data_IF_602158227060
#
_entry.id   IF_602158227060
#
_cell.length_a   1.000
_cell.length_b   1.000
_cell.length_c   1.000
_cell.angle_alpha   90.00
_cell.angle_beta   90.00
_cell.angle_gamma   90.00
#
_symmetry.space_group_name_H-M   'P 1'
#
loop_
_entity.id
_entity.type
_entity.pdbx_description
1 polymer ?
#
# COMPACT_ATOMS: atom_id res chain seq x y z
N UNK A 1 55.60 6.15 47.96
CA UNK A 1 55.10 7.18 46.70
C UNK A 1 54.71 6.24 46.09
N UNK A 2 53.14 5.47 45.88
CA UNK A 2 52.25 4.70 45.13
C UNK A 2 50.83 5.59 44.10
N UNK A 3 51.10 5.86 43.65
CA UNK A 3 50.23 6.59 42.43
C UNK A 3 49.89 5.84 41.30
N UNK A 4 49.07 4.99 40.82
CA UNK A 4 48.04 4.87 39.58
C UNK A 4 46.76 4.60 39.62
N UNK A 5 46.07 5.65 39.59
CA UNK A 5 44.74 5.64 39.43
C UNK A 5 44.38 4.58 38.78
N UNK A 6 43.27 3.75 39.29
CA UNK A 6 42.47 2.74 38.90
C UNK A 6 41.01 3.80 38.43
N UNK A 7 41.27 3.95 37.25
CA UNK A 7 40.02 5.16 36.86
C UNK A 7 39.66 5.65 35.37
N UNK A 8 40.28 4.54 34.47
CA UNK A 8 40.25 4.63 33.19
C UNK A 8 39.95 2.75 32.93
N UNK A 9 38.52 2.31 33.27
CA UNK A 9 38.08 1.18 32.41
C UNK A 9 37.20 2.32 31.47
N UNK A 10 37.60 2.24 30.30
CA UNK A 10 36.45 3.34 28.77
C UNK A 10 35.43 2.25 28.91
N UNK A 11 34.51 3.04 28.96
CA UNK A 11 33.10 2.40 28.85
C UNK A 11 33.05 1.09 27.96
N UNK A 12 32.79 -0.01 28.14
CA UNK A 12 32.72 -1.03 27.17
C UNK A 12 31.57 -0.80 26.22
N UNK A 13 31.92 -0.18 25.15
CA UNK A 13 31.04 0.07 24.27
C UNK A 13 30.23 -1.50 23.53
N UNK A 14 29.46 -1.63 23.93
CA UNK A 14 28.28 -2.94 23.81
C UNK A 14 28.48 -2.91 22.30
N UNK A 15 28.40 -4.30 21.82
CA UNK A 15 28.55 -4.54 20.51
C UNK A 15 26.91 -4.10 20.12
N UNK A 16 26.47 -3.26 18.92
CA UNK A 16 25.35 -3.46 19.04
C UNK A 16 24.54 -4.45 18.36
N UNK A 17 23.40 -5.13 19.18
CA UNK A 17 22.91 -6.24 18.98
C UNK A 17 21.79 -6.09 17.75
N UNK A 18 21.71 -6.72 16.67
CA UNK A 18 21.27 -6.33 15.60
C UNK A 18 19.93 -6.70 15.56
N UNK A 19 18.97 -5.63 16.07
CA UNK A 19 17.79 -5.63 16.45
C UNK A 19 16.79 -5.94 14.62
N UNK A 20 16.47 -7.16 14.87
CA UNK A 20 15.87 -8.07 13.59
C UNK A 20 14.45 -7.32 14.09
N UNK A 21 14.12 -5.92 13.28
CA UNK A 21 12.39 -5.56 13.32
C UNK A 21 11.37 -6.73 12.28
N UNK A 22 10.77 -7.26 12.65
CA UNK A 22 9.80 -7.95 12.01
C UNK A 22 9.56 -7.03 10.85
N UNK A 23 9.09 -7.58 9.14
CA UNK A 23 8.64 -7.08 8.85
C UNK A 23 7.54 -6.42 8.74
N UNK A 24 7.32 -4.96 8.81
CA UNK A 24 6.10 -3.94 8.52
C UNK A 24 5.68 -3.45 7.23
N UNK A 25 5.01 -3.64 7.02
CA UNK A 25 4.01 -3.14 5.94
C UNK A 25 3.20 -1.84 6.44
N UNK A 26 4.03 -0.59 5.58
CA UNK A 26 3.36 0.72 5.70
C UNK A 26 2.15 1.10 4.95
N UNK A 27 1.25 1.32 5.86
CA UNK A 27 -0.26 1.21 5.41
C UNK A 27 -0.34 1.97 4.31
N UNK A 28 -0.09 3.59 4.63
CA UNK A 28 0.28 4.45 3.65
C UNK A 28 0.35 4.22 2.62
N UNK A 29 2.37 3.50 2.63
CA UNK A 29 2.62 3.47 1.30
C UNK A 29 2.16 2.38 0.27
N UNK A 30 1.09 1.41 0.93
CA UNK A 30 0.29 0.64 0.58
C UNK A 30 -0.68 0.85 -0.50
N UNK A 31 -1.80 1.55 0.33
CA UNK A 31 -2.74 2.36 -0.14
C UNK A 31 -2.72 3.21 -1.01
N UNK A 32 -0.96 4.11 -1.31
CA UNK A 32 -1.34 5.24 -2.29
C UNK A 32 -0.57 4.64 -3.34
N UNK A 33 0.21 3.77 -3.42
CA UNK A 33 0.77 2.56 -4.31
C UNK A 33 -0.18 2.21 -4.84
N UNK A 34 -1.25 1.07 -4.64
CA UNK A 34 -2.22 -0.08 -5.11
C UNK A 34 -3.40 1.12 -5.45
N UNK A 35 -3.83 2.10 -4.86
CA UNK A 35 -4.90 3.13 -5.21
C UNK A 35 -4.28 4.17 -6.76
N UNK A 36 -3.08 4.77 -6.67
CA UNK A 36 -2.49 5.22 -8.00
C UNK A 36 -2.43 4.28 -9.13
N UNK A 37 -1.76 2.65 -8.83
CA UNK A 37 -2.00 1.54 -9.26
C UNK A 37 -3.44 1.67 -10.31
N UNK A 38 -4.89 1.07 -9.43
CA UNK A 38 -5.63 1.47 -10.27
C UNK A 38 -6.26 1.85 -10.08
N UNK A 39 -6.23 3.25 -10.63
CA UNK A 39 -6.79 4.81 -11.04
C UNK A 39 -5.76 5.16 -12.30
N UNK A 40 -4.48 4.34 -12.33
CA UNK A 40 -3.76 4.54 -13.88
C UNK A 40 -5.01 3.32 -14.79
N UNK A 41 -4.76 2.17 -14.34
CA UNK A 41 -5.05 0.90 -14.66
C UNK A 41 -6.81 1.17 -15.24
N UNK A 42 -7.38 2.03 -14.67
CA UNK A 42 -8.70 1.79 -14.97
C UNK A 42 -8.81 3.27 -16.42
N UNK A 43 -7.66 4.35 -16.01
CA UNK A 43 -7.89 4.93 -17.44
C UNK A 43 -7.04 4.61 -18.63
N UNK A 44 -6.27 3.89 -18.60
CA UNK A 44 -5.85 3.21 -19.58
C UNK A 44 -7.03 1.84 -20.58
N UNK A 45 -8.12 1.23 -18.84
CA UNK A 45 -8.76 0.69 -19.49
C UNK A 45 -10.07 1.26 -20.54
N UNK A 46 -10.35 2.48 -19.94
CA UNK A 46 -11.32 3.49 -20.12
C UNK A 46 -10.79 4.42 -21.68
N UNK A 47 -9.59 4.23 -22.23
CA UNK A 47 -8.66 4.60 -22.80
C UNK A 47 -8.95 3.89 -24.05
N UNK A 48 -9.02 2.26 -23.83
CA UNK A 48 -9.13 1.60 -24.42
C UNK A 48 -10.66 1.44 -25.37
N UNK A 49 -11.05 1.61 -24.46
CA UNK A 49 -12.65 1.28 -24.72
C UNK A 49 -13.35 2.75 -26.04
N UNK A 50 -12.59 3.46 -25.81
CA UNK A 50 -12.92 4.55 -26.91
C UNK A 50 -11.98 4.16 -28.21
N UNK A 51 -11.01 3.80 -27.90
CA UNK A 51 -10.31 3.66 -29.43
C UNK A 51 -11.06 2.13 -30.32
N UNK A 52 -11.07 1.12 -28.81
CA UNK A 52 -12.04 0.12 -29.41
C UNK A 52 -13.25 -0.39 -28.64
N UNK A 53 -14.62 0.14 -29.33
CA UNK A 53 -15.74 0.47 -28.89
C UNK A 53 -16.92 -1.17 -28.82
N UNK A 54 -16.01 -2.10 -29.33
CA UNK A 54 -16.78 -3.54 -29.67
C UNK A 54 -16.04 -4.67 -28.58
N UNK A 55 -15.18 -4.21 -27.73
CA UNK A 55 -14.57 -5.24 -26.74
C UNK A 55 -14.93 -4.22 -24.92
N UNK A 56 -16.54 -4.23 -24.76
CA UNK A 56 -17.18 -3.30 -23.75
C UNK A 56 -16.75 -3.97 -22.22
N UNK A 57 -15.51 -3.70 -21.79
CA UNK A 57 -14.94 -3.55 -19.83
C UNK A 57 -15.59 -2.45 -19.36
N UNK A 58 -16.22 -1.71 -19.90
CA UNK A 58 -17.18 -0.94 -19.15
C UNK A 58 -18.18 -1.62 -18.36
N UNK A 59 -19.21 -2.52 -19.02
CA UNK A 59 -20.05 -3.81 -18.25
C UNK A 59 -19.61 -4.54 -16.90
N UNK A 60 -18.17 -4.27 -16.20
CA UNK A 60 -17.65 -4.79 -15.37
C UNK A 60 -17.64 -4.06 -14.47
N UNK A 61 -17.40 -2.97 -14.54
CA UNK A 61 -17.49 -1.42 -13.66
C UNK A 61 -19.11 -1.42 -13.35
N UNK A 62 -19.60 -1.43 -14.16
CA UNK A 62 -21.24 -1.00 -14.30
C UNK A 62 -21.52 -2.00 -12.94
N UNK A 63 -21.07 -3.43 -12.87
CA UNK A 63 -22.06 -4.14 -11.95
C UNK A 63 -20.70 -4.07 -10.71
N UNK A 64 -19.76 -3.08 -10.70
CA UNK A 64 -18.93 -3.37 -9.32
C UNK A 64 -19.70 -1.72 -8.82
N UNK A 65 -20.55 -0.84 -9.64
CA UNK A 65 -21.07 0.89 -8.83
C UNK A 65 -22.53 1.24 -9.60
N UNK A 66 -23.64 0.85 -7.94
CA UNK A 66 -25.14 0.94 -8.66
C UNK A 66 -24.80 2.56 -8.72
N UNK A 67 -25.15 3.28 -9.39
CA UNK A 67 -24.91 4.51 -10.34
C UNK A 67 -24.44 5.07 -11.50
N UNK A 68 -23.68 4.19 -12.08
CA UNK A 68 -22.80 4.36 -13.20
C UNK A 68 -24.14 4.73 -14.38
N UNK A 69 -24.79 5.69 -14.49
CA UNK A 69 -25.31 5.82 -15.32
C UNK A 69 -24.88 6.01 -16.74
N UNK A 70 -24.80 6.32 -17.36
CA UNK A 70 -23.55 6.50 -18.35
C UNK A 70 -22.23 6.72 -18.94
N UNK A 71 -21.39 6.96 -20.40
CA UNK A 71 -20.33 7.20 -20.59
C UNK A 71 -20.44 8.80 -20.32
N UNK A 72 -20.32 9.29 -19.40
CA UNK A 72 -20.09 10.53 -18.63
C UNK A 72 -18.67 11.01 -18.61
N UNK A 73 -18.66 12.29 -18.69
CA UNK A 73 -16.72 13.12 -18.04
C UNK A 73 -17.27 12.51 -16.48
N UNK A 74 -18.55 12.55 -15.58
CA UNK A 74 -18.52 12.27 -13.97
C UNK A 74 -18.39 10.96 -13.82
N UNK A 75 -19.22 10.01 -14.84
CA UNK A 75 -18.54 8.63 -14.10
C UNK A 75 -17.48 8.00 -14.55
N UNK A 76 -16.69 8.75 -14.87
CA UNK A 76 -15.26 8.39 -15.18
C UNK A 76 -14.46 8.88 -13.88
N UNK A 77 -14.47 10.25 -13.44
CA UNK A 77 -13.83 10.45 -12.45
C UNK A 77 -14.18 9.64 -11.40
N UNK A 78 -16.00 9.18 -11.37
CA UNK A 78 -16.47 8.37 -9.90
C UNK A 78 -15.85 7.46 -9.96
N UNK A 79 -15.95 6.26 -11.18
CA UNK A 79 -14.83 5.17 -11.07
C UNK A 79 -13.35 5.29 -10.78
N UNK A 80 -12.30 6.18 -11.25
CA UNK A 80 -11.48 6.50 -10.59
C UNK A 80 -11.28 6.69 -9.48
N UNK A 81 -12.33 7.38 -8.57
CA UNK A 81 -12.38 8.22 -6.80
C UNK A 81 -12.64 6.59 -6.28
N UNK A 82 -13.61 5.65 -7.00
CA UNK A 82 -13.88 4.17 -6.38
C UNK A 82 -12.95 3.22 -6.40
N UNK A 83 -12.16 3.21 -7.77
CA UNK A 83 -10.75 2.50 -7.83
C UNK A 83 -9.93 2.80 -6.72
N UNK A 84 -9.78 3.93 -6.81
CA UNK A 84 -8.54 4.61 -5.90
C UNK A 84 -8.83 3.98 -4.07
N UNK A 85 -10.32 4.08 -3.81
CA UNK A 85 -10.93 3.96 -2.84
C UNK A 85 -10.59 2.38 -2.27
N UNK A 86 -10.55 1.39 -3.17
CA UNK A 86 -10.75 -0.22 -3.45
C UNK A 86 -9.21 -0.34 -3.41
N UNK A 87 -7.73 0.40 -3.85
CA UNK A 87 -6.83 0.33 -3.24
C UNK A 87 -6.58 0.27 -1.88
N UNK A 88 -7.17 1.32 -1.20
CA UNK A 88 -7.04 1.84 -0.21
C UNK A 88 -7.95 0.97 0.82
N UNK A 89 -8.72 0.12 0.41
CA UNK A 89 -9.12 -0.90 1.18
C UNK A 89 -8.90 -2.34 1.32
N UNK A 90 -8.17 -2.77 0.17
CA UNK A 90 -6.81 -3.20 0.30
C UNK A 90 -6.01 -3.40 0.95
N UNK A 91 -5.69 -1.95 1.37
CA UNK A 91 -4.28 -1.92 1.85
C UNK A 91 -4.61 -1.76 3.42
N UNK A 92 -5.73 -1.70 3.74
CA UNK A 92 -6.35 -1.01 5.09
C UNK A 92 -6.59 -2.89 5.84
N UNK A 93 -7.06 -3.81 5.15
CA UNK A 93 -7.30 -5.24 5.44
C UNK A 93 -5.89 -5.63 5.19
N UNK A 94 -5.47 -5.98 4.53
CA UNK A 94 -3.52 -6.35 4.38
C UNK A 94 -2.87 -6.54 4.81
N UNK A 95 -2.56 -4.51 5.48
CA UNK A 95 -1.37 -4.55 5.90
C UNK A 95 -1.21 -5.08 7.68
N UNK A 96 -2.47 -4.27 8.34
CA UNK A 96 -2.64 -5.27 9.49
C UNK A 96 -2.64 -6.72 9.54
N UNK A 97 -3.37 -7.22 8.76
CA UNK A 97 -3.28 -8.74 8.73
C UNK A 97 -2.13 -9.17 8.64
N UNK A 98 -0.95 -8.53 7.90
CA UNK A 98 0.27 -9.41 7.34
C UNK A 98 1.32 -9.31 8.29
N UNK A 99 1.23 -7.43 9.25
CA UNK A 99 1.77 -7.28 9.96
C UNK A 99 1.96 -8.25 11.51
N UNK A 100 0.27 -8.38 11.72
CA UNK A 100 0.00 -9.63 12.74
C UNK A 100 0.56 -11.07 12.66
N UNK A 101 0.42 -11.61 11.50
CA UNK A 101 1.11 -12.98 10.92
C UNK A 101 2.66 -12.94 11.21
N UNK A 102 3.08 -11.59 10.30
CA UNK A 102 4.80 -11.66 10.34
C UNK A 102 4.93 -11.71 11.55
N UNK A 103 4.32 -10.37 12.85
CA UNK A 103 5.40 -10.81 13.92
C UNK A 103 4.87 -12.10 14.81
N UNK A 104 3.92 -12.77 14.16
CA UNK A 104 3.38 -14.28 14.96
C UNK A 104 4.63 -15.14 14.63
N UNK A 105 4.77 -15.04 13.32
CA UNK A 105 6.09 -16.00 12.84
C UNK A 105 7.86 -15.84 12.97
N UNK A 106 8.19 -14.81 13.47
CA UNK A 106 8.85 -14.23 13.64
C UNK A 106 9.20 -14.44 15.31
N UNK A 107 8.37 -15.01 16.04
CA UNK A 107 8.10 -15.29 17.42
C UNK A 107 8.79 -17.37 17.57
#
# INVERSE_FOLDING_TARGET
MANLTRSDQPHRAGVPLSVNRPPHIPVAVLGMSLGIFLVVTFALCVGFDLIFPGQAMYQTWLKLLPGFSWLTWSSFLLGGVEAFAYGWFVALIFAPLFNYFSARWAR
#
